data_IF_190682197557
#
_entry.id   IF_190682197557
#
_cell.length_a   1.000
_cell.length_b   1.000
_cell.length_c   1.000
_cell.angle_alpha   90.00
_cell.angle_beta   90.00
_cell.angle_gamma   90.00
#
_symmetry.space_group_name_H-M   'P 1'
#
loop_
_entity.id
_entity.type
_entity.pdbx_description
1 polymer ?
#
# COMPACT_ATOMS: atom_id res chain seq x y z
N UNK A 1 -10.29 -30.90 -0.41
CA UNK A 1 -9.89 -30.57 -1.65
C UNK A 1 -8.46 -29.77 -1.63
N UNK A 2 -8.16 -29.95 -3.06
CA UNK A 2 -6.78 -29.37 -3.14
C UNK A 2 -7.33 -27.59 -3.10
N UNK A 3 -8.39 -27.39 -4.26
CA UNK A 3 -9.44 -25.90 -3.77
C UNK A 3 -9.20 -25.49 -2.83
N UNK A 4 -9.51 -26.34 -1.18
CA UNK A 4 -9.65 -25.41 -0.22
C UNK A 4 -8.26 -24.79 0.61
N UNK A 5 -7.22 -25.70 0.11
CA UNK A 5 -5.52 -24.45 0.09
C UNK A 5 -5.60 -23.98 -0.71
N UNK A 6 -5.44 -23.47 -1.46
CA UNK A 6 -5.24 -22.27 -2.29
C UNK A 6 -6.23 -21.01 -2.09
N UNK A 7 -7.44 -21.07 -1.11
CA UNK A 7 -8.65 -20.02 -1.07
C UNK A 7 -7.82 -19.60 0.48
N UNK A 8 -7.25 -19.93 0.80
CA UNK A 8 -6.42 -20.27 2.56
C UNK A 8 -5.18 -19.32 2.02
N UNK A 9 -4.81 -19.14 1.02
CA UNK A 9 -3.31 -18.19 0.56
C UNK A 9 -3.38 -16.51 0.70
N UNK A 10 -2.69 -15.62 1.21
CA UNK A 10 -3.18 -14.24 1.49
C UNK A 10 -3.19 -13.66 -0.23
N UNK A 11 -2.34 -14.16 -0.70
CA UNK A 11 -2.04 -13.78 -2.17
C UNK A 11 -1.61 -14.74 -3.13
N UNK A 12 -3.22 -15.72 -3.36
CA UNK A 12 -3.15 -16.64 -4.69
C UNK A 12 -3.02 -16.30 -5.82
N UNK A 13 -2.22 -17.15 -6.90
CA UNK A 13 -2.73 -17.18 -7.93
C UNK A 13 -4.14 -17.85 -8.71
N UNK A 14 -4.19 -17.04 -9.59
CA UNK A 14 -5.50 -17.38 -10.48
C UNK A 14 -4.89 -17.54 -11.72
N UNK A 15 -5.47 -18.59 -12.75
CA UNK A 15 -4.94 -18.97 -13.90
C UNK A 15 -6.08 -18.42 -15.17
N UNK A 16 -6.23 -17.21 -15.97
CA UNK A 16 -6.74 -17.02 -17.24
C UNK A 16 -6.38 -17.21 -18.23
N UNK A 17 -7.18 -17.26 -19.52
CA UNK A 17 -6.74 -17.10 -20.80
C UNK A 17 -7.34 -15.86 -21.17
N UNK A 18 -6.44 -14.80 -21.87
CA UNK A 18 -6.91 -13.99 -22.66
C UNK A 18 -6.04 -14.09 -24.41
N UNK A 19 -6.88 -13.96 -25.01
CA UNK A 19 -6.48 -14.13 -26.81
C UNK A 19 -5.69 -15.30 -26.93
N UNK A 20 -5.94 -16.74 -26.46
CA UNK A 20 -5.57 -17.87 -26.57
C UNK A 20 -4.15 -17.80 -25.55
N UNK A 21 -3.44 -16.89 -25.06
CA UNK A 21 -2.48 -16.87 -23.77
C UNK A 21 -2.97 -16.97 -22.08
N UNK A 22 -2.09 -17.87 -22.08
CA UNK A 22 -1.98 -18.14 -20.31
C UNK A 22 -1.52 -16.36 -20.16
N UNK A 23 -2.28 -16.20 -19.05
CA UNK A 23 -2.01 -15.00 -17.77
C UNK A 23 -2.33 -16.22 -16.20
N UNK A 24 -1.01 -15.70 -15.33
CA UNK A 24 -1.25 -16.10 -14.09
C UNK A 24 -1.24 -14.36 -13.53
N UNK A 25 -2.57 -14.52 -13.02
CA UNK A 25 -3.31 -12.96 -11.87
C UNK A 25 -2.82 -13.31 -10.54
N UNK A 26 -1.85 -12.85 -10.04
CA UNK A 26 -1.60 -12.82 -8.36
C UNK A 26 -3.06 -11.79 -7.57
N UNK A 27 -3.53 -12.40 -7.09
CA UNK A 27 -4.78 -11.86 -6.53
C UNK A 27 -4.81 -11.34 -5.51
N UNK A 28 -4.23 -10.01 -4.86
CA UNK A 28 -3.76 -9.20 -3.49
C UNK A 28 -5.08 -8.92 -2.82
N UNK A 29 -6.40 -9.37 -3.31
CA UNK A 29 -7.37 -8.36 -2.35
C UNK A 29 -8.12 -9.58 -1.30
N UNK A 30 -7.35 -10.50 -1.40
CA UNK A 30 -8.00 -11.78 -0.16
C UNK A 30 -8.02 -10.51 1.82
N UNK A 31 -7.53 -9.64 1.76
CA UNK A 31 -6.81 -9.18 3.19
C UNK A 31 -8.41 -8.40 3.59
N UNK A 32 -8.83 -7.78 4.57
CA UNK A 32 -10.12 -7.68 5.27
C UNK A 32 -10.16 -6.48 4.87
N UNK A 33 -9.33 -5.14 3.99
CA UNK A 33 -10.44 -4.40 3.21
C UNK A 33 -10.42 -4.10 2.02
N UNK A 34 -9.73 -5.54 1.51
CA UNK A 34 -9.89 -6.12 0.16
C UNK A 34 -9.20 -5.34 -1.08
N UNK A 35 -8.31 -4.29 -0.59
CA UNK A 35 -7.23 -3.75 -1.15
C UNK A 35 -5.46 -4.35 -0.84
N UNK A 36 -4.96 -4.48 -1.76
CA UNK A 36 -3.66 -4.95 -1.97
C UNK A 36 -2.46 -4.73 -0.75
N UNK A 37 -3.06 -3.39 -0.66
CA UNK A 37 -2.25 -2.51 0.78
C UNK A 37 -2.31 -3.27 2.14
N UNK A 38 -3.65 -4.22 2.31
CA UNK A 38 -3.38 -4.83 3.38
C UNK A 38 -2.16 -5.59 3.97
N UNK A 39 -1.79 -6.59 2.89
CA UNK A 39 -0.75 -7.25 2.58
C UNK A 39 0.77 -6.74 3.53
N UNK A 40 1.14 -5.10 3.58
CA UNK A 40 1.58 -4.33 4.00
C UNK A 40 1.41 -4.04 5.27
N UNK A 41 0.11 -3.37 5.23
CA UNK A 41 -0.24 -2.78 6.73
C UNK A 41 -1.03 -3.85 7.80
N UNK A 42 -1.08 -5.05 7.61
CA UNK A 42 -1.13 -5.73 8.87
C UNK A 42 -0.18 -6.29 9.61
N UNK A 43 1.12 -5.88 8.85
CA UNK A 43 2.44 -6.70 9.28
C UNK A 43 3.18 -5.26 10.28
N UNK A 44 2.93 -3.90 9.26
CA UNK A 44 3.59 -2.58 9.25
C UNK A 44 3.65 -2.52 10.90
N UNK A 45 2.20 -3.00 11.60
CA UNK A 45 2.07 -1.94 12.92
C UNK A 45 3.49 -3.10 14.18
N UNK A 46 2.91 -3.71 14.06
CA UNK A 46 3.93 -4.78 14.72
C UNK A 46 5.27 -4.69 14.28
N UNK A 47 5.58 -4.45 13.07
CA UNK A 47 6.90 -3.92 13.01
C UNK A 47 7.44 -2.53 13.45
N UNK A 48 6.30 -1.61 13.83
CA UNK A 48 7.02 -0.29 14.17
C UNK A 48 7.00 -0.83 15.23
N UNK A 49 6.18 -1.43 16.27
CA UNK A 49 5.88 -1.62 17.61
C UNK A 49 6.97 -1.96 18.62
N UNK A 50 7.70 -3.67 17.35
CA UNK A 50 8.87 -4.28 17.84
C UNK A 50 9.95 -2.47 17.94
N UNK A 51 10.06 -1.70 16.80
CA UNK A 51 11.03 -1.06 16.62
C UNK A 51 11.10 -0.20 17.85
N UNK A 52 10.10 0.26 18.01
CA UNK A 52 9.50 1.45 18.98
C UNK A 52 10.40 0.73 20.73
N UNK A 53 10.02 -0.20 20.86
CA UNK A 53 10.51 -1.17 21.77
C UNK A 53 12.28 -1.24 22.24
N UNK A 54 13.03 -1.12 21.20
CA UNK A 54 14.00 -0.83 20.85
C UNK A 54 14.89 0.04 20.76
N UNK A 55 14.23 0.87 20.23
CA UNK A 55 14.45 2.50 20.02
C UNK A 55 14.22 4.00 21.08
N UNK A 56 12.72 3.79 21.45
CA UNK A 56 12.22 4.82 21.46
C UNK A 56 11.03 4.20 23.71
N UNK A 57 12.10 3.44 24.05
CA UNK A 57 11.52 2.38 24.75
C UNK A 57 10.29 3.44 26.07
N UNK A 58 8.77 2.49 25.48
CA UNK A 58 7.74 3.52 26.23
C UNK A 58 7.31 4.50 25.59
N UNK A 59 7.36 5.31 24.30
CA UNK A 59 7.24 5.98 23.74
C UNK A 59 6.05 5.38 22.54
N UNK A 60 4.88 6.08 22.60
CA UNK A 60 3.92 5.68 21.51
C UNK A 60 3.78 6.04 20.23
N UNK A 61 3.80 5.49 19.11
CA UNK A 61 3.54 6.02 17.85
C UNK A 61 2.07 6.88 17.56
N UNK A 62 2.28 8.05 17.24
CA UNK A 62 0.69 8.78 16.31
C UNK A 62 1.54 8.57 14.83
N UNK A 63 0.43 8.27 14.17
CA UNK A 63 0.10 7.40 12.74
C UNK A 63 -0.39 8.67 12.18
N UNK A 64 -0.12 9.50 10.70
CA UNK A 64 -0.80 10.27 10.37
C UNK A 64 -0.84 9.99 9.10
N UNK A 65 -2.25 9.80 8.37
CA UNK A 65 -2.16 9.40 6.71
C UNK A 65 -3.37 10.25 6.66
N UNK A 66 -2.84 10.60 5.18
CA UNK A 66 -3.73 11.24 4.18
C UNK A 66 -3.89 10.45 3.16
N UNK A 67 -4.96 10.69 2.96
CA UNK A 67 -5.87 9.43 1.75
C UNK A 67 -6.44 9.39 0.73
N UNK A 68 -6.60 9.05 0.30
CA UNK A 68 -7.73 9.15 -1.28
C UNK A 68 -8.80 8.05 -1.40
N UNK A 69 -8.72 6.99 -0.49
CA UNK A 69 -9.33 5.69 -0.01
C UNK A 69 -9.17 4.89 0.40
N UNK A 70 -8.01 3.71 -0.55
CA UNK A 70 -7.94 2.61 0.41
C UNK A 70 -6.97 2.56 1.01
N UNK A 71 -5.59 3.04 1.44
CA UNK A 71 -4.57 3.24 2.39
C UNK A 71 -5.49 3.84 3.41
N UNK A 72 -6.20 4.72 3.68
CA UNK A 72 -6.87 4.95 4.86
C UNK A 72 -7.39 3.83 5.70
N UNK A 73 -7.97 2.94 4.56
CA UNK A 73 -8.83 2.27 5.29
C UNK A 73 -7.88 1.23 5.68
N UNK A 74 -7.17 0.52 4.45
CA UNK A 74 -6.43 -0.37 5.24
C UNK A 74 -5.28 -0.30 6.09
N UNK A 75 -4.67 0.82 6.49
CA UNK A 75 -4.32 1.39 7.60
C UNK A 75 -5.11 1.26 8.72
N UNK A 76 -5.86 1.76 8.87
CA UNK A 76 -7.34 1.65 10.36
C UNK A 76 -7.45 0.06 10.77
N UNK A 77 -7.56 -0.78 9.82
CA UNK A 77 -7.44 -1.90 9.92
C UNK A 77 -6.55 -2.42 10.34
N UNK A 78 -5.44 -2.16 9.94
CA UNK A 78 -3.90 -2.85 10.65
C UNK A 78 -3.14 -2.30 11.64
N UNK A 79 -3.70 -0.67 12.07
CA UNK A 79 -3.51 0.08 13.40
C UNK A 79 -4.42 -0.54 14.49
N UNK A 80 -5.88 -0.79 13.99
CA UNK A 80 -6.97 -1.21 15.30
C UNK A 80 -6.27 -1.81 16.07
N UNK A 81 -6.53 -1.40 17.36
CA UNK A 81 -6.41 -1.70 18.74
C UNK A 81 -4.78 -2.42 18.94
N UNK A 82 -3.56 -2.16 18.02
CA UNK A 82 -2.39 -2.10 18.34
C UNK A 82 -1.36 -1.49 19.30
N UNK A 83 -1.44 -2.02 20.17
CA UNK A 83 -0.75 -1.20 21.43
C UNK A 83 0.48 -0.75 21.19
N UNK A 84 0.54 0.82 22.29
CA UNK A 84 1.36 1.78 21.19
C UNK A 84 1.72 2.63 20.08
N UNK A 85 0.12 2.46 19.54
CA UNK A 85 -0.17 3.15 18.32
C UNK A 85 -1.49 3.81 18.51
N UNK A 86 -1.28 5.05 17.49
CA UNK A 86 -2.57 6.12 17.46
C UNK A 86 -2.65 6.12 16.14
N UNK A 87 -3.91 6.29 15.06
CA UNK A 87 -3.90 6.34 14.10
C UNK A 87 -5.13 7.37 13.81
N UNK A 88 -4.53 8.71 12.87
CA UNK A 88 -5.41 9.49 12.45
C UNK A 88 -5.08 9.51 10.58
N UNK A 89 -6.67 9.16 10.48
CA UNK A 89 -6.93 9.33 8.95
C UNK A 89 -7.43 10.60 8.64
N UNK A 90 -6.80 11.10 7.52
CA UNK A 90 -7.47 12.49 7.15
C UNK A 90 -7.80 11.75 5.49
N UNK A 91 -8.92 12.24 5.14
CA UNK A 91 -9.54 11.84 3.81
C UNK A 91 -10.42 13.44 3.03
N UNK A 92 -10.67 13.76 1.83
CA UNK A 92 -11.13 14.83 1.40
C UNK A 92 -12.86 14.29 1.47
N UNK A 93 -13.43 15.18 1.80
CA UNK A 93 -15.30 14.72 2.18
C UNK A 93 -15.37 14.12 0.91
N UNK A 94 -14.84 15.16 -0.42
CA UNK A 94 -15.88 14.66 -1.80
C UNK A 94 -14.66 13.98 -2.75
N UNK A 95 -13.75 13.39 -2.13
CA UNK A 95 -12.27 13.00 -2.87
C UNK A 95 -12.68 11.61 -2.83
N UNK A 96 -13.23 10.77 -2.12
CA UNK A 96 -13.53 9.43 -2.24
C UNK A 96 -14.71 8.19 -2.12
N UNK A 97 -14.22 7.40 -2.65
CA UNK A 97 -15.56 6.86 -3.27
C UNK A 97 -16.69 6.65 -2.08
N UNK A 98 -17.98 6.36 -1.78
CA UNK A 98 -18.72 6.12 -0.93
C UNK A 98 -18.71 5.02 -0.34
N UNK A 99 -18.46 3.89 -1.03
CA UNK A 99 -17.87 2.49 -0.23
C UNK A 99 -16.30 3.18 0.58
N UNK A 100 -15.92 3.69 0.13
CA UNK A 100 -14.07 4.05 0.92
C UNK A 100 -14.57 4.94 1.80
N UNK A 101 -15.49 5.78 1.70
CA UNK A 101 -15.94 6.40 2.75
C UNK A 101 -16.69 5.67 4.10
N UNK A 102 -17.90 4.81 3.56
CA UNK A 102 -18.31 4.03 4.56
C UNK A 102 -17.30 3.19 5.36
N UNK A 103 -16.47 2.44 4.92
CA UNK A 103 -15.52 1.57 5.49
C UNK A 103 -14.57 2.30 6.25
N UNK A 104 -14.37 3.42 5.83
CA UNK A 104 -13.40 4.58 6.66
C UNK A 104 -13.81 4.92 8.31
N UNK A 105 -15.58 5.58 7.83
CA UNK A 105 -16.64 5.79 9.27
C UNK A 105 -17.00 4.93 9.99
N UNK A 106 -17.16 3.95 9.28
CA UNK A 106 -17.79 2.27 10.29
C UNK A 106 -16.40 1.76 11.36
N UNK A 107 -15.03 2.21 10.80
CA UNK A 107 -13.70 1.37 11.67
C UNK A 107 -13.74 1.94 13.12
N UNK A 108 -14.08 0.49 13.74
CA UNK A 108 -13.87 0.67 15.00
C UNK A 108 -12.49 0.19 15.48
N UNK A 109 -12.62 0.84 16.66
CA UNK A 109 -11.18 0.61 17.30
C UNK A 109 -10.62 2.02 18.40
N UNK A 110 -10.30 1.48 19.57
CA UNK A 110 -9.94 2.41 20.81
C UNK A 110 -8.98 3.13 20.36
N UNK A 111 -7.90 3.18 19.33
CA UNK A 111 -6.84 3.88 18.88
C UNK A 111 -7.01 4.71 17.60
N UNK A 112 -8.25 4.46 17.16
CA UNK A 112 -8.20 5.15 15.60
C UNK A 112 -9.29 6.23 15.31
N UNK A 113 -8.96 7.16 14.51
CA UNK A 113 -9.28 8.64 14.40
C UNK A 113 -9.80 9.10 12.65
N UNK A 114 -10.91 9.40 12.47
CA UNK A 114 -11.44 9.43 11.09
C UNK A 114 -11.82 10.83 10.61
N UNK A 115 -10.55 11.67 10.19
CA UNK A 115 -11.19 12.96 10.13
C UNK A 115 -11.33 13.55 8.86
N UNK A 116 -12.42 14.07 8.65
CA UNK A 116 -12.66 14.86 6.87
C UNK A 116 -12.36 15.88 6.62
N UNK A 117 -12.47 16.21 5.66
CA UNK A 117 -11.47 17.26 5.45
C UNK A 117 -12.43 18.26 3.81
N UNK A 118 -12.69 19.32 4.28
CA UNK A 118 -12.90 20.18 3.27
C UNK A 118 -12.00 20.79 2.13
N UNK A 119 -11.69 20.39 0.82
CA UNK A 119 -10.68 20.70 0.14
C UNK A 119 -10.46 18.81 -0.88
N UNK A 120 -9.60 18.86 -1.06
CA UNK A 120 -9.12 17.55 -2.33
C UNK A 120 -7.32 16.57 -1.71
N UNK A 121 -7.25 15.89 -1.85
CA UNK A 121 -6.56 15.23 -1.62
C UNK A 121 -4.80 15.32 -1.18
N UNK A 122 -4.42 16.64 -1.78
CA UNK A 122 -3.29 17.37 -1.82
C UNK A 122 -3.39 18.55 -0.62
N UNK A 123 -4.50 18.95 -0.44
CA UNK A 123 -4.80 19.48 1.02
C UNK A 123 -4.55 18.57 2.15
N UNK A 124 -5.28 17.15 1.91
CA UNK A 124 -4.92 16.89 2.56
C UNK A 124 -3.53 16.45 3.30
N UNK A 125 -2.43 16.37 1.99
CA UNK A 125 -1.50 15.74 2.22
C UNK A 125 -0.40 16.71 2.34
N UNK A 126 -0.67 18.01 2.42
CA UNK A 126 -0.08 19.30 3.11
C UNK A 126 0.02 19.33 4.15
N UNK A 127 -2.06 19.22 4.66
CA UNK A 127 -1.73 19.11 6.17
C UNK A 127 -1.15 18.37 6.84
N UNK A 128 -1.11 17.35 6.46
CA UNK A 128 -0.62 16.40 7.58
C UNK A 128 1.00 16.65 7.37
N UNK A 129 1.84 16.91 6.33
CA UNK A 129 3.01 17.81 6.20
C UNK A 129 3.27 18.72 7.01
N UNK A 130 2.36 19.48 7.12
CA UNK A 130 2.70 20.55 7.62
C UNK A 130 2.42 20.55 9.17
N UNK A 131 1.72 19.15 9.65
CA UNK A 131 1.59 18.65 11.08
C UNK A 131 2.73 18.47 11.08
N UNK A 132 3.75 17.24 10.47
CA UNK A 132 5.33 16.94 10.13
C UNK A 132 5.96 17.50 11.10
N UNK A 133 6.11 18.98 10.40
CA UNK A 133 6.88 20.11 10.57
C UNK A 133 6.89 20.84 11.46
N UNK A 134 6.30 21.08 12.12
CA UNK A 134 5.55 22.25 12.91
C UNK A 134 5.85 21.69 14.36
N UNK A 135 7.39 22.46 14.67
CA UNK A 135 7.80 21.95 16.52
C UNK A 135 7.19 21.76 17.39
N UNK A 136 6.06 22.73 17.48
CA UNK A 136 5.32 23.01 18.66
C UNK A 136 4.26 21.93 18.44
N UNK A 137 4.08 20.88 17.85
CA UNK A 137 3.12 20.07 17.48
C UNK A 137 4.12 18.93 18.02
N UNK A 138 5.47 18.32 17.57
CA UNK A 138 6.45 17.46 17.91
C UNK A 138 6.82 17.76 19.36
N UNK A 139 7.02 18.67 19.74
CA UNK A 139 7.16 19.17 21.52
C UNK A 139 5.81 18.69 22.24
N UNK A 140 4.90 19.15 21.87
CA UNK A 140 3.70 18.35 22.55
C UNK A 140 3.63 16.97 22.74
N UNK A 141 3.91 16.13 21.57
CA UNK A 141 3.69 14.90 21.46
C UNK A 141 4.50 14.35 22.64
N UNK A 142 6.14 14.78 22.46
CA UNK A 142 7.71 14.31 22.66
C UNK A 142 6.93 14.64 24.04
N UNK A 143 6.56 15.47 25.21
CA UNK A 143 6.24 15.87 26.37
C UNK A 143 4.93 15.25 27.01
N UNK A 144 4.28 14.39 26.37
CA UNK A 144 3.22 13.30 26.27
C UNK A 144 3.72 11.56 26.44
N UNK A 145 4.70 11.54 25.94
CA UNK A 145 5.71 10.29 25.55
C UNK A 145 4.89 9.81 24.50
N UNK A 146 5.13 10.47 23.33
CA UNK A 146 4.78 10.02 21.91
C UNK A 146 5.47 10.74 20.34
N UNK A 147 5.64 10.06 19.92
CA UNK A 147 6.42 10.83 18.37
C UNK A 147 5.44 10.26 17.23
N UNK A 148 5.79 11.17 15.84
CA UNK A 148 5.03 10.58 15.02
C UNK A 148 5.40 9.41 14.30
N UNK A 149 4.49 8.97 13.61
CA UNK A 149 4.86 8.15 12.17
C UNK A 149 4.19 7.85 11.15
N UNK A 150 4.53 7.35 10.18
CA UNK A 150 3.67 7.64 8.85
C UNK A 150 2.81 6.09 8.27
N UNK A 151 2.57 5.70 7.91
CA UNK A 151 1.88 4.69 7.67
C UNK A 151 1.84 4.88 5.58
N UNK A 152 2.59 5.39 4.92
CA UNK A 152 2.57 5.75 3.83
C UNK A 152 3.48 5.34 3.18
N UNK A 153 2.89 5.16 1.93
CA UNK A 153 4.32 3.84 0.71
C UNK A 153 6.27 4.29 0.92
N UNK A 154 5.95 5.83 1.67
CA UNK A 154 7.36 5.96 1.52
C UNK A 154 8.36 5.08 2.68
N UNK A 155 7.43 4.54 3.90
CA UNK A 155 7.68 3.98 5.03
C UNK A 155 8.20 2.44 4.24
N UNK A 156 9.58 2.02 4.78
CA UNK A 156 10.06 0.89 4.02
C UNK A 156 9.53 -0.12 4.75
N UNK A 157 8.71 -0.58 5.96
CA UNK A 157 8.03 -1.24 6.38
C UNK A 157 6.56 -1.93 5.54
N UNK A 158 6.30 -0.48 4.90
CA UNK A 158 5.29 -0.48 3.70
C UNK A 158 5.47 -1.40 2.37
N UNK A 159 7.00 -1.59 2.08
CA UNK A 159 7.27 -1.87 0.96
C UNK A 159 7.82 -3.31 1.14
N UNK A 160 8.44 -4.02 2.24
CA UNK A 160 8.95 -4.96 2.81
C UNK A 160 8.40 -6.08 2.41
N UNK A 161 7.10 -5.78 2.93
CA UNK A 161 6.13 -7.36 3.41
C UNK A 161 5.93 -7.40 1.73
N UNK A 162 6.03 -6.49 0.51
CA UNK A 162 5.41 -6.83 -1.15
C UNK A 162 6.20 -7.94 -1.52
N UNK A 163 7.48 -7.29 -1.21
CA UNK A 163 8.56 -8.63 -1.54
C UNK A 163 8.70 -9.91 -1.41
N UNK A 164 8.04 -10.58 -0.63
CA UNK A 164 7.25 -11.61 0.14
C UNK A 164 6.33 -12.34 -1.47
N UNK A 165 5.52 -11.30 -1.46
CA UNK A 165 4.27 -12.11 -2.16
C UNK A 165 5.21 -12.15 -3.92
N UNK A 166 6.13 -11.58 -4.22
CA UNK A 166 6.38 -11.97 -5.70
C UNK A 166 7.26 -13.12 -5.68
N UNK A 167 7.85 -13.67 -4.68
CA UNK A 167 8.73 -14.49 -4.53
C UNK A 167 7.92 -15.76 -4.46
N UNK A 168 6.93 -15.36 -3.67
CA UNK A 168 5.81 -16.79 -3.31
C UNK A 168 4.80 -17.18 -4.74
N UNK A 169 4.71 -16.02 -5.50
CA UNK A 169 3.94 -16.27 -6.96
C UNK A 169 5.16 -17.03 -7.42
N UNK A 170 6.26 -16.75 -7.77
CA UNK A 170 7.37 -17.83 -8.17
C UNK A 170 7.00 -18.84 -7.88
N UNK A 171 7.16 -19.27 -6.89
CA UNK A 171 7.18 -19.89 -5.89
C UNK A 171 6.08 -21.20 -6.46
N UNK A 172 4.83 -20.66 -6.80
CA UNK A 172 3.87 -21.15 -6.75
C UNK A 172 3.58 -21.63 -8.49
N UNK A 173 4.18 -20.55 -9.11
CA UNK A 173 4.37 -21.21 -10.63
C UNK A 173 5.21 -22.34 -10.99
N UNK A 174 6.13 -22.18 -10.20
CA UNK A 174 7.45 -23.47 -10.14
C UNK A 174 6.85 -24.93 -9.53
N UNK A 175 6.40 -24.91 -8.54
CA UNK A 175 4.89 -25.72 -7.79
C UNK A 175 4.15 -26.46 -8.56
N UNK A 176 3.41 -25.68 -9.36
CA UNK A 176 2.50 -26.36 -10.13
C UNK A 176 2.91 -26.33 -11.48
N UNK A 177 4.18 -26.98 -12.10
CA UNK A 177 5.15 -26.96 -13.18
C UNK A 177 4.43 -26.22 -14.54
N UNK A 178 3.97 -25.04 -13.91
CA UNK A 178 4.20 -23.82 -15.60
C UNK A 178 5.38 -23.06 -15.80
N UNK A 179 6.26 -23.85 -14.74
CA UNK A 179 7.51 -23.05 -15.15
C UNK A 179 8.62 -23.87 -14.76
N UNK A 180 10.07 -24.36 -15.20
CA UNK A 180 11.53 -24.45 -13.85
C UNK A 180 11.26 -23.51 -13.04
N UNK A 181 12.32 -23.93 -12.24
CA UNK A 181 13.30 -23.01 -11.57
C UNK A 181 14.64 -22.45 -12.71
N UNK A 182 14.77 -21.01 -12.58
CA UNK A 182 15.52 -20.50 -12.62
C UNK A 182 14.67 -19.47 -14.29
N UNK A 183 13.66 -20.40 -14.53
CA UNK A 183 12.92 -19.67 -16.01
C UNK A 183 12.34 -17.90 -15.56
N UNK A 184 12.55 -17.41 -16.52
CA UNK A 184 12.56 -16.15 -16.41
C UNK A 184 11.08 -15.50 -17.10
N UNK A 185 10.36 -14.69 -15.54
CA UNK A 185 9.22 -14.48 -15.98
C UNK A 185 8.86 -12.81 -16.59
N UNK A 186 7.82 -12.55 -16.45
CA UNK A 186 7.33 -10.99 -16.82
C UNK A 186 6.05 -10.38 -15.76
N UNK A 187 6.76 -9.47 -15.17
CA UNK A 187 5.60 -8.65 -13.72
C UNK A 187 5.15 -7.95 -14.62
N UNK A 188 3.40 -7.69 -14.73
CA UNK A 188 2.91 -6.43 -15.06
C UNK A 188 2.47 -6.13 -13.49
N UNK A 189 2.92 -4.93 -13.34
CA UNK A 189 2.05 -4.11 -12.16
C UNK A 189 1.16 -2.80 -12.54
N UNK A 190 0.05 -2.57 -12.24
CA UNK A 190 -0.44 -1.25 -12.23
C UNK A 190 0.46 -0.34 -12.09
N UNK A 191 0.80 1.18 -12.38
CA UNK A 191 1.64 2.16 -11.62
C UNK A 191 1.33 2.75 -10.58
N UNK A 192 -0.03 2.83 -10.14
CA UNK A 192 -0.39 2.78 -8.78
C UNK A 192 0.62 4.31 -8.34
N UNK A 193 1.32 4.21 -6.82
CA UNK A 193 2.21 5.29 -5.99
C UNK A 193 3.78 4.25 -6.34
N UNK A 194 4.12 3.25 -7.17
CA UNK A 194 5.01 2.73 -7.85
C UNK A 194 5.50 1.69 -6.60
N UNK A 195 5.23 2.20 -5.45
CA UNK A 195 5.72 1.27 -4.30
C UNK A 195 5.60 -0.50 -4.61
N UNK A 196 4.19 -0.94 -5.46
CA UNK A 196 4.40 -2.19 -5.82
C UNK A 196 5.42 -2.84 -6.82
N UNK A 197 6.04 -1.80 -7.76
CA UNK A 197 6.72 -2.75 -8.97
C UNK A 197 8.12 -2.23 -8.57
N UNK A 198 8.76 -1.45 -7.30
CA UNK A 198 9.56 -1.34 -6.59
C UNK A 198 9.96 -2.48 -5.67
N UNK A 199 8.97 -2.95 -4.90
CA UNK A 199 8.89 -4.43 -4.38
C UNK A 199 9.45 -5.64 -5.37
N UNK A 200 8.65 -5.61 -6.21
CA UNK A 200 8.94 -6.25 -7.41
C UNK A 200 10.14 -6.21 -8.10
N UNK A 201 11.25 -5.06 -8.18
CA UNK A 201 12.40 -4.79 -8.51
C UNK A 201 13.20 -5.33 -7.47
N UNK A 202 12.97 -5.00 -5.98
CA UNK A 202 14.09 -5.32 -5.01
C UNK A 202 13.78 -7.27 -5.04
N UNK A 203 12.65 -7.87 -5.41
CA UNK A 203 12.64 -9.10 -5.31
C UNK A 203 13.55 -9.24 -6.53
N UNK A 204 14.08 -9.04 -7.58
CA UNK A 204 14.72 -9.39 -9.06
C UNK A 204 16.51 -9.00 -8.34
N UNK A 205 16.58 -8.19 -7.78
CA UNK A 205 18.10 -8.08 -7.10
C UNK A 205 18.28 -8.86 -6.14
N UNK A 206 17.16 -9.33 -5.64
CA UNK A 206 17.67 -10.49 -4.41
C UNK A 206 17.59 -12.39 -5.04
N UNK A 207 17.67 -12.51 -6.33
CA UNK A 207 17.40 -12.97 -7.44
C UNK A 207 16.63 -13.63 -7.70
N UNK A 208 15.17 -13.18 -7.83
CA UNK A 208 14.31 -13.38 -8.55
C UNK A 208 14.53 -13.23 -9.88
N UNK A 209 14.18 -14.38 -10.96
CA UNK A 209 14.66 -14.14 -12.35
C UNK A 209 13.09 -13.43 -13.12
N UNK A 210 13.23 -12.19 -12.79
CA UNK A 210 12.77 -11.38 -13.89
C UNK A 210 13.02 -10.86 -15.03
N UNK A 211 12.54 -11.04 -16.19
CA UNK A 211 12.75 -10.54 -17.53
C UNK A 211 12.36 -9.02 -17.77
N UNK A 212 11.06 -8.87 -17.67
CA UNK A 212 10.88 -7.72 -17.29
C UNK A 212 9.67 -7.05 -16.41
N UNK A 213 9.80 -5.72 -16.00
CA UNK A 213 8.56 -4.87 -15.17
C UNK A 213 8.23 -4.36 -16.49
N UNK A 214 6.49 -4.23 -16.52
CA UNK A 214 5.80 -3.55 -17.43
C UNK A 214 4.79 -2.80 -16.71
N UNK A 215 5.02 -1.55 -16.50
CA UNK A 215 3.84 -0.32 -15.78
C UNK A 215 2.54 -0.41 -16.09
N UNK A 216 2.11 -1.17 -15.73
CA UNK A 216 0.65 -0.24 -16.62
C UNK A 216 -0.22 1.02 -15.96
N UNK A 217 -0.46 1.42 -17.47
CA UNK A 217 -1.51 3.12 -16.54
C UNK A 217 -2.09 3.31 -17.58
N UNK A 218 -2.87 4.30 -17.01
CA UNK A 218 -4.59 4.53 -17.08
C UNK A 218 -3.98 5.87 -18.34
N UNK A 219 -5.20 6.60 -18.27
CA UNK A 219 -4.74 8.24 -18.78
C UNK A 219 -3.70 8.93 -18.45
N UNK A 220 -3.69 8.40 -17.15
CA UNK A 220 -2.39 9.13 -16.08
C UNK A 220 -1.54 8.30 -16.41
N UNK A 221 -0.26 9.01 -17.48
CA UNK A 221 0.64 8.65 -18.18
C UNK A 221 2.05 8.85 -17.57
N UNK A 222 1.90 9.96 -17.07
CA UNK A 222 2.74 10.98 -16.18
C UNK A 222 4.31 10.35 -16.33
N UNK A 223 4.33 8.86 -15.64
CA UNK A 223 5.87 8.28 -15.80
C UNK A 223 5.90 7.74 -16.66
N UNK A 224 5.40 7.45 -18.05
CA UNK A 224 5.75 6.50 -19.32
C UNK A 224 6.05 7.87 -19.60
N UNK A 225 5.61 8.93 -19.91
CA UNK A 225 6.23 10.34 -20.90
C UNK A 225 7.38 10.54 -19.81
N UNK A 226 7.52 10.73 -18.57
CA UNK A 226 9.06 10.81 -17.57
C UNK A 226 10.07 10.07 -18.42
N UNK A 227 9.69 8.46 -18.16
CA UNK A 227 10.82 7.77 -19.13
C UNK A 227 11.50 8.09 -20.23
N UNK A 228 10.37 8.01 -21.07
CA UNK A 228 10.49 8.73 -22.36
C UNK A 228 11.25 9.99 -22.88
N UNK A 229 11.08 10.97 -21.99
CA UNK A 229 11.37 12.24 -22.32
C UNK A 229 12.55 13.04 -21.42
N UNK A 230 12.65 12.33 -20.01
CA UNK A 230 13.35 12.66 -19.11
C UNK A 230 12.74 13.78 -18.59
N UNK A 231 11.61 14.36 -18.50
CA UNK A 231 10.57 15.65 -18.39
C UNK A 231 9.74 15.14 -16.88
N UNK A 232 9.50 15.28 -16.07
CA UNK A 232 8.68 15.45 -14.86
C UNK A 232 7.37 16.23 -15.04
N UNK A 233 6.23 16.32 -15.64
CA UNK A 233 5.29 17.36 -15.49
C UNK A 233 4.43 17.09 -14.26
N UNK A 234 5.11 18.00 -13.91
CA UNK A 234 3.72 18.41 -12.16
C UNK A 234 2.21 18.54 -12.75
N UNK A 235 2.38 19.12 -13.63
CA UNK A 235 0.93 19.53 -14.14
C UNK A 235 -0.27 18.36 -14.34
N UNK A 236 0.31 17.25 -14.97
CA UNK A 236 -0.52 16.13 -14.83
C UNK A 236 -0.28 15.36 -13.47
N UNK A 237 0.31 15.43 -12.14
CA UNK A 237 -0.04 14.77 -11.05
C UNK A 237 -1.52 14.63 -10.51
N UNK A 238 -2.23 15.79 -10.97
CA UNK A 238 -3.41 16.19 -10.20
C UNK A 238 -4.78 15.07 -11.11
N UNK A 239 -4.16 14.70 -12.16
CA UNK A 239 -5.11 13.40 -12.85
C UNK A 239 -5.29 12.51 -12.30
N UNK A 240 -6.34 12.60 -11.14
CA UNK A 240 -6.78 10.80 -10.47
C UNK A 240 -5.31 9.77 -10.37
N UNK A 241 -5.42 9.34 -9.26
CA UNK A 241 -4.46 7.87 -8.53
C UNK A 241 -4.88 6.66 -10.21
N UNK A 242 -3.53 6.30 -10.85
CA UNK A 242 -3.48 5.41 -11.70
C UNK A 242 -4.33 4.14 -11.07
N UNK A 243 -4.68 3.73 -10.14
CA UNK A 243 -5.88 2.68 -9.67
C UNK A 243 -7.14 3.12 -9.16
N UNK A 244 -7.18 4.19 -9.38
CA UNK A 244 -9.27 4.70 -9.20
C UNK A 244 -9.95 4.83 -9.98
N UNK A 245 -10.44 3.75 -10.13
CA UNK A 245 -11.56 3.48 -10.76
C UNK A 245 -12.66 4.77 -10.49
N UNK A 246 -12.95 5.60 -11.81
CA UNK A 246 -14.37 6.42 -11.56
C UNK A 246 -15.28 5.36 -11.82
N UNK A 247 -16.05 5.49 -10.95
CA UNK A 247 -16.81 4.05 -11.21
C UNK A 247 -17.86 3.87 -12.00
N UNK A 248 -18.00 2.46 -12.23
CA UNK A 248 -19.27 2.03 -12.55
C UNK A 248 -20.57 2.36 -12.11
#
# INVERSE_FOLDING_TARGET
GLGDVYKRQPAPLAYAKLNGKELNILELWHGPTCAFKDMALQILPHFLTKSLKKTYDGKDAVILVATSGDTGKAALEGFKDVDHTKIIVFYPVDGVSPMQKHQMNTQEGNNVTVCAIKGNFDDAQTGVKKIFTTPEISAKLEANNMLFSSANSINWGRLLPQIVYYISAYCDLVNAGKIAMGDKINVVVPTGNFGNILASYYASIMGLPINKFICASNSNNVLSDFIKTGVYDLSLIHISEPTRRRGI
#
